data_IF_293712200603
#
_entry.id   IF_293712200603
#
_cell.length_a   1.000
_cell.length_b   1.000
_cell.length_c   1.000
_cell.angle_alpha   90.00
_cell.angle_beta   90.00
_cell.angle_gamma   90.00
#
_symmetry.space_group_name_H-M   'P 1'
#
loop_
_entity.id
_entity.type
_entity.pdbx_description
1 polymer ?
#
# COMPACT_ATOMS: atom_id res chain seq x y z
N UNK A 1 22.24 16.19 17.27
CA UNK A 1 22.57 15.30 16.19
C UNK A 1 21.79 14.23 16.09
N UNK A 2 20.39 14.83 16.08
CA UNK A 2 19.15 13.95 16.01
C UNK A 2 18.16 14.04 15.40
N UNK A 3 18.12 15.15 14.65
CA UNK A 3 17.02 15.25 14.09
C UNK A 3 16.52 14.83 12.37
N UNK A 4 17.76 14.56 11.75
CA UNK A 4 17.49 14.76 10.22
C UNK A 4 17.02 13.03 10.08
N UNK A 5 17.16 12.24 11.07
CA UNK A 5 16.39 11.16 11.08
C UNK A 5 14.74 10.49 10.34
N UNK A 6 14.13 11.66 11.24
CA UNK A 6 12.69 11.24 11.15
C UNK A 6 11.93 12.15 10.57
N UNK A 7 12.15 13.08 9.96
CA UNK A 7 12.08 13.95 8.56
C UNK A 7 11.46 13.20 7.75
N UNK A 8 12.07 11.84 6.90
CA UNK A 8 11.37 11.10 5.85
C UNK A 8 10.19 9.95 6.29
N UNK A 9 10.22 10.14 7.75
CA UNK A 9 9.13 9.27 8.24
C UNK A 9 8.04 9.66 8.61
N UNK A 10 8.15 11.07 8.86
CA UNK A 10 7.48 12.37 9.08
C UNK A 10 6.19 12.52 7.97
N UNK A 11 7.47 12.33 6.96
CA UNK A 11 6.45 13.07 5.44
C UNK A 11 5.19 11.75 4.62
N UNK A 12 6.04 10.24 5.31
CA UNK A 12 5.35 9.43 5.15
C UNK A 12 4.07 9.35 5.66
N UNK A 13 4.35 9.57 7.03
CA UNK A 13 2.53 9.46 7.62
C UNK A 13 2.20 10.50 7.13
N UNK A 14 2.29 11.98 6.77
CA UNK A 14 1.52 12.72 6.38
C UNK A 14 0.94 12.78 4.85
N UNK A 15 1.94 11.98 3.81
CA UNK A 15 1.30 11.26 2.95
C UNK A 15 0.15 10.09 2.82
N UNK A 16 0.51 9.45 3.66
CA UNK A 16 -0.73 8.49 4.10
C UNK A 16 -1.92 9.13 4.77
N UNK A 17 -1.69 9.93 5.89
CA UNK A 17 -3.27 10.81 6.16
C UNK A 17 -3.80 11.32 5.22
N UNK A 18 -2.82 12.18 4.09
CA UNK A 18 -3.62 12.42 3.16
C UNK A 18 -4.33 12.05 2.11
N UNK A 19 -3.73 10.53 1.61
CA UNK A 19 -4.83 9.87 1.45
C UNK A 19 -5.53 9.43 1.66
N UNK A 20 -5.66 8.94 3.12
CA UNK A 20 -7.07 8.17 3.43
C UNK A 20 -7.85 9.32 3.60
N UNK A 21 -7.42 11.08 3.89
CA UNK A 21 -8.65 11.66 3.47
C UNK A 21 -9.49 12.04 2.23
N UNK A 22 -8.08 11.75 1.23
CA UNK A 22 -8.97 11.24 -0.41
C UNK A 22 -9.71 10.53 -0.38
N UNK A 23 -9.51 9.33 0.11
CA UNK A 23 -10.29 8.15 0.05
C UNK A 23 -12.07 7.96 0.87
N UNK A 24 -11.99 8.86 2.50
CA UNK A 24 -13.19 8.88 2.61
C UNK A 24 -14.22 9.77 1.71
N UNK A 25 -13.62 10.63 1.11
CA UNK A 25 -14.39 11.64 0.44
C UNK A 25 -14.58 11.31 -1.13
N UNK A 26 -13.91 10.39 -1.23
CA UNK A 26 -14.62 9.56 -2.59
C UNK A 26 -15.41 8.63 -2.48
N UNK A 27 -15.38 7.90 -1.24
CA UNK A 27 -16.51 6.66 -0.42
C UNK A 27 -17.78 7.87 -0.05
N UNK A 28 -17.70 9.48 0.00
CA UNK A 28 -19.06 9.92 0.59
C UNK A 28 -19.60 10.17 -0.95
N UNK A 29 -18.63 10.48 -2.07
CA UNK A 29 -19.16 10.88 -3.02
C UNK A 29 -20.09 9.68 -3.97
N UNK A 30 -19.44 8.37 -4.03
CA UNK A 30 -19.84 7.06 -4.08
C UNK A 30 -21.11 6.76 -3.59
N UNK A 31 -21.36 7.27 -2.11
CA UNK A 31 -22.54 6.81 -1.33
C UNK A 31 -22.42 5.45 -0.79
N UNK A 32 -23.40 4.54 -0.36
CA UNK A 32 -23.10 3.94 0.24
C UNK A 32 -22.25 2.98 1.82
N UNK A 33 -22.27 1.93 1.84
CA UNK A 33 -21.91 1.15 3.34
C UNK A 33 -20.22 1.55 2.90
N UNK A 34 -19.52 1.51 3.63
CA UNK A 34 -17.51 1.55 2.95
C UNK A 34 -16.68 1.86 4.43
N UNK A 35 -15.41 1.78 4.14
CA UNK A 35 -14.60 1.70 5.19
C UNK A 35 -13.29 1.92 4.88
N UNK A 36 -12.66 3.14 5.07
CA UNK A 36 -11.13 3.40 5.08
C UNK A 36 -10.39 3.01 6.57
N UNK A 37 -9.44 2.13 6.55
CA UNK A 37 -8.34 1.94 7.74
C UNK A 37 -7.65 3.30 8.33
N UNK A 38 -8.09 3.56 9.75
CA UNK A 38 -7.35 4.64 10.00
C UNK A 38 -5.88 4.87 10.40
N UNK A 39 -5.14 3.36 9.98
CA UNK A 39 -3.89 3.07 10.05
C UNK A 39 -3.24 1.80 9.17
N UNK A 40 -2.19 1.62 8.94
CA UNK A 40 -1.87 0.98 8.32
C UNK A 40 -2.33 -0.79 8.87
N UNK A 41 -2.18 -1.45 7.80
CA UNK A 41 -3.18 -2.85 8.09
C UNK A 41 -2.21 -3.86 8.08
N UNK A 42 -2.74 -4.98 8.58
CA UNK A 42 -1.39 -6.13 8.86
C UNK A 42 -2.45 -7.58 8.75
N UNK A 43 -1.64 -7.86 7.85
CA UNK A 43 -2.43 -8.94 7.06
C UNK A 43 -1.01 -10.38 7.06
N UNK A 44 -1.75 -11.36 8.20
CA UNK A 44 -0.86 -12.66 7.97
C UNK A 44 -0.55 -13.59 6.67
N UNK A 45 0.59 -13.68 6.36
CA UNK A 45 1.34 -14.59 5.31
C UNK A 45 2.09 -16.17 6.17
N UNK A 46 2.10 -16.69 5.43
CA UNK A 46 2.85 -17.83 5.43
C UNK A 46 4.33 -17.79 6.08
N UNK A 47 5.12 -16.76 6.24
CA UNK A 47 5.82 -16.34 6.50
C UNK A 47 6.30 -15.18 7.50
N UNK A 48 5.32 -15.23 8.40
CA UNK A 48 4.72 -13.87 9.08
C UNK A 48 3.73 -12.81 9.03
N UNK A 49 3.44 -11.58 9.04
CA UNK A 49 3.01 -11.08 8.94
C UNK A 49 3.60 -9.71 7.35
N UNK A 50 2.56 -8.89 6.82
CA UNK A 50 2.59 -8.29 5.65
C UNK A 50 1.98 -7.13 6.04
N UNK A 51 2.54 -5.57 5.80
CA UNK A 51 1.65 -4.62 6.30
C UNK A 51 1.51 -3.75 4.86
N UNK A 52 -0.20 -3.05 5.30
CA UNK A 52 -0.33 -1.90 3.98
C UNK A 52 -0.67 -0.89 4.77
N UNK A 53 -0.28 0.17 3.75
CA UNK A 53 -0.48 1.76 4.33
C UNK A 53 -1.59 2.00 4.34
N UNK A 54 -2.69 1.38 3.42
CA UNK A 54 -3.74 1.78 3.61
C UNK A 54 -4.80 0.41 3.05
N UNK A 55 -6.19 0.48 3.68
CA UNK A 55 -7.14 -0.42 3.25
C UNK A 55 -9.04 0.09 2.55
N UNK A 56 -9.17 0.35 1.64
CA UNK A 56 -10.51 0.70 1.63
C UNK A 56 -11.60 -0.12 1.22
N UNK A 57 -12.41 -0.73 1.88
CA UNK A 57 -13.63 -1.65 1.44
C UNK A 57 -14.62 -0.97 0.97
N UNK A 58 -15.28 -1.28 -0.21
CA UNK A 58 -16.62 -0.35 -1.11
C UNK A 58 -17.31 -1.91 -1.69
N UNK A 59 -18.52 -1.72 -1.95
CA UNK A 59 -19.31 -2.61 -2.73
C UNK A 59 -18.56 -3.38 -3.82
N UNK A 60 -17.69 -2.31 -4.06
CA UNK A 60 -16.86 -2.63 -5.66
C UNK A 60 -15.99 -3.57 -5.68
N UNK A 61 -15.58 -3.55 -4.37
CA UNK A 61 -14.02 -4.57 -3.85
C UNK A 61 -13.54 -4.00 -2.60
N UNK A 62 -12.54 -4.88 -2.67
CA UNK A 62 -11.25 -4.23 -1.41
C UNK A 62 -9.53 -3.57 -1.95
N UNK A 63 -9.62 -2.30 -1.85
CA UNK A 63 -8.66 -1.69 -2.46
C UNK A 63 -7.28 -1.32 -1.54
N UNK A 64 -6.19 -2.18 -1.49
CA UNK A 64 -4.88 -2.08 -1.13
C UNK A 64 -4.02 -1.27 -1.58
N UNK A 65 -3.29 -0.28 -0.92
CA UNK A 65 -2.40 0.91 -0.98
C UNK A 65 -1.34 0.40 -0.85
N UNK A 66 0.11 0.91 -1.29
CA UNK A 66 1.15 1.27 -0.82
C UNK A 66 1.31 2.46 -1.71
N UNK A 67 2.24 3.08 -0.37
CA UNK A 67 2.39 4.86 -0.60
C UNK A 67 3.43 4.56 -0.15
N UNK A 68 4.24 6.06 -1.76
CA UNK A 68 5.88 6.08 -2.07
C UNK A 68 5.75 7.54 -1.58
N UNK A 69 6.78 7.96 -0.43
CA UNK A 69 6.70 9.16 -0.10
C UNK A 69 8.11 9.05 -1.13
N UNK A 70 8.37 10.00 -1.76
CA UNK A 70 9.70 10.76 -2.64
C UNK A 70 9.97 11.41 -4.04
N UNK A 71 10.17 12.39 -4.14
CA UNK A 71 10.82 13.28 -5.18
C UNK A 71 11.25 13.11 -6.34
N UNK A 72 10.99 13.79 -7.14
CA UNK A 72 11.83 13.60 -8.68
C UNK A 72 11.46 12.89 -9.35
N UNK A 73 11.94 12.14 -10.88
CA UNK A 73 11.74 11.13 -11.45
C UNK A 73 11.51 9.66 -11.35
N UNK A 74 10.33 8.93 -11.36
CA UNK A 74 10.38 7.74 -11.34
C UNK A 74 10.49 7.16 -12.36
N UNK A 75 11.23 6.04 -12.37
CA UNK A 75 11.21 5.17 -13.94
C UNK A 75 11.29 3.44 -13.39
N UNK A 76 10.66 2.70 -14.22
CA UNK A 76 10.60 1.35 -14.01
C UNK A 76 9.37 0.95 -14.73
N UNK A 77 9.59 -0.50 -15.34
CA UNK A 77 8.59 -1.46 -15.59
C UNK A 77 7.71 -2.39 -14.71
N UNK A 78 6.60 -2.84 -14.83
CA UNK A 78 6.10 -3.61 -14.07
C UNK A 78 6.43 -4.75 -13.52
N UNK A 79 7.77 -5.78 -15.03
CA UNK A 79 7.64 -6.75 -14.22
C UNK A 79 9.63 -6.56 -13.74
N UNK A 80 9.82 -5.29 -13.93
CA UNK A 80 11.16 -4.99 -13.30
C UNK A 80 11.36 -5.49 -11.71
N UNK A 81 12.36 -5.76 -11.37
CA UNK A 81 12.77 -5.98 -10.02
C UNK A 81 12.81 -4.65 -8.74
N UNK A 82 12.98 -3.94 -9.80
CA UNK A 82 13.81 -2.62 -8.97
C UNK A 82 13.39 -1.51 -9.79
N UNK A 83 13.06 -0.60 -9.22
CA UNK A 83 12.63 0.94 -9.99
C UNK A 83 13.63 1.89 -9.46
N UNK A 84 13.53 2.92 -10.51
CA UNK A 84 14.55 3.99 -10.24
C UNK A 84 14.01 5.44 -9.68
N UNK A 85 14.82 5.78 -9.05
CA UNK A 85 14.57 7.40 -8.69
C UNK A 85 15.77 8.76 -9.05
N UNK A 86 15.39 9.72 -9.81
CA UNK A 86 16.43 10.47 -10.22
C UNK A 86 15.67 11.60 -9.45
N UNK A 87 16.87 12.38 -8.66
CA UNK A 87 16.46 13.48 -8.56
C UNK A 87 17.87 14.80 -7.74
N UNK A 88 18.17 15.23 -7.21
CA UNK A 88 18.85 16.05 -6.81
C UNK A 88 20.67 15.19 -7.20
N UNK A 89 20.27 15.34 -8.26
CA UNK A 89 22.03 14.78 -9.46
C UNK A 89 21.85 13.14 -8.75
N UNK A 90 21.45 12.31 -8.34
CA UNK A 90 21.14 11.19 -8.23
C UNK A 90 20.06 10.20 -8.29
N UNK A 91 20.84 8.98 -8.46
CA UNK A 91 19.81 8.33 -9.27
C UNK A 91 20.24 6.57 -7.60
N UNK A 92 18.67 6.48 -7.37
CA UNK A 92 18.62 5.65 -6.11
C UNK A 92 17.69 4.66 -6.92
N UNK A 93 17.85 3.28 -6.44
CA UNK A 93 17.80 2.17 -7.10
C UNK A 93 16.08 1.69 -5.73
N UNK A 94 15.46 1.35 -5.51
CA UNK A 94 14.64 1.06 -4.69
C UNK A 94 13.28 -0.44 -5.53
N UNK A 95 12.87 -0.98 -4.34
CA UNK A 95 12.03 -2.25 -4.85
C UNK A 95 10.60 -2.01 -5.64
N UNK A 96 10.54 -2.10 -6.52
CA UNK A 96 9.21 -2.44 -7.43
C UNK A 96 7.98 -2.06 -6.46
N UNK A 97 7.29 -1.53 -6.08
CA UNK A 97 5.92 -1.32 -5.57
C UNK A 97 4.99 -2.29 -6.12
N UNK A 98 4.69 -2.68 -7.11
CA UNK A 98 3.98 -3.30 -7.89
C UNK A 98 3.89 -4.47 -7.20
N UNK A 99 5.54 -5.22 -7.54
CA UNK A 99 5.54 -6.38 -6.71
C UNK A 99 5.34 -6.64 -5.42
N UNK A 100 5.69 -5.16 -4.60
CA UNK A 100 5.76 -5.26 -2.89
C UNK A 100 3.49 -5.72 -3.05
N UNK A 101 3.05 -4.57 -3.37
CA UNK A 101 1.75 -4.19 -3.12
C UNK A 101 0.62 -5.28 -3.81
N UNK A 102 1.46 -5.99 -5.39
CA UNK A 102 0.98 -7.47 -5.39
C UNK A 102 0.98 -8.63 -3.97
N UNK A 103 2.03 -8.71 -2.91
CA UNK A 103 1.68 -9.88 -1.80
C UNK A 103 0.88 -9.51 -0.78
N UNK A 104 1.20 -7.74 -0.65
CA UNK A 104 0.00 -7.26 -0.10
C UNK A 104 -1.28 -7.66 -0.58
N UNK A 105 -1.76 -7.42 -1.58
CA UNK A 105 -3.43 -7.95 -2.23
C UNK A 105 -3.29 -9.36 -1.66
N UNK A 106 -2.58 -10.20 -2.19
CA UNK A 106 -2.61 -11.30 -2.37
C UNK A 106 -3.18 -12.38 -0.90
N UNK A 107 -2.21 -11.18 0.52
CA UNK A 107 -2.53 -11.88 1.93
C UNK A 107 -4.08 -11.50 2.14
N UNK A 108 -4.03 -10.11 1.63
CA UNK A 108 -5.66 -8.97 2.01
C UNK A 108 -6.75 -10.26 1.39
N UNK A 109 -6.72 -10.96 -0.35
CA UNK A 109 -7.34 -11.34 -0.09
C UNK A 109 -7.77 -13.14 0.49
N UNK A 110 -6.65 -13.42 0.81
CA UNK A 110 -6.79 -14.69 1.86
C UNK A 110 -7.29 -14.13 2.82
N UNK A 111 -7.12 -13.66 3.87
CA UNK A 111 -7.61 -12.83 4.94
C UNK A 111 -8.81 -12.26 5.02
N UNK A 112 -9.18 -12.07 4.23
CA UNK A 112 -10.98 -11.83 3.61
C UNK A 112 -11.65 -13.09 3.16
N UNK A 113 -10.97 -13.90 2.47
CA UNK A 113 -11.66 -14.46 1.89
C UNK A 113 -12.90 -14.42 1.22
N UNK A 114 -11.75 -13.78 0.17
CA UNK A 114 -12.40 -12.94 -1.44
C UNK A 114 -11.41 -13.60 -2.78
N UNK A 115 -11.70 -13.50 -3.75
CA UNK A 115 -11.20 -14.01 -4.83
C UNK A 115 -10.07 -13.01 -5.56
N UNK A 116 -9.08 -13.23 -5.14
CA UNK A 116 -7.82 -11.99 -5.54
C UNK A 116 -8.65 -10.84 -6.80
N UNK A 117 -9.46 -11.43 -7.52
CA UNK A 117 -9.73 -10.46 -8.84
C UNK A 117 -10.58 -9.41 -7.75
N UNK A 118 -11.02 -9.31 -6.66
CA UNK A 118 -11.90 -8.40 -5.75
C UNK A 118 -10.80 -7.68 -5.19
N UNK A 119 -9.73 -7.47 -4.80
CA UNK A 119 -8.50 -7.21 -4.08
C UNK A 119 -7.90 -6.49 -5.32
N UNK A 120 -7.94 -5.20 -5.04
CA UNK A 120 -7.76 -3.98 -6.38
C UNK A 120 -6.07 -3.77 -5.68
N UNK A 121 -4.65 -3.62 -6.66
CA UNK A 121 -3.78 -2.91 -5.98
C UNK A 121 -3.34 -2.21 -6.30
N UNK A 122 -3.59 -0.96 -5.49
CA UNK A 122 -3.55 1.01 -5.54
C UNK A 122 -2.10 1.23 -5.05
N UNK A 123 -0.66 2.03 -5.78
CA UNK A 123 -0.15 2.49 -5.75
C UNK A 123 -0.23 3.73 -5.82
N UNK A 124 0.67 4.83 -4.84
CA UNK A 124 0.24 6.43 -4.65
C UNK A 124 1.43 6.48 -4.42
N UNK A 125 2.12 7.75 -5.33
CA UNK A 125 3.26 8.38 -5.05
C UNK A 125 2.79 9.71 -4.45
N UNK A 126 3.96 10.41 -3.72
CA UNK A 126 3.25 11.85 -3.06
C UNK A 126 3.67 12.90 -4.50
N UNK A 127 3.12 13.93 -4.30
CA UNK A 127 2.64 14.74 -5.69
C UNK A 127 3.56 15.22 -6.26
N UNK A 128 4.79 15.42 -5.74
CA UNK A 128 6.20 16.07 -6.22
C UNK A 128 7.10 14.71 -7.03
N UNK A 129 6.43 13.70 -7.58
CA UNK A 129 6.87 12.67 -8.03
C UNK A 129 6.56 13.01 -9.61
N UNK A 130 7.59 12.74 -10.60
CA UNK A 130 7.21 12.66 -11.94
C UNK A 130 7.07 11.15 -12.17
N UNK A 131 5.76 10.85 -12.84
CA UNK A 131 5.61 9.36 -13.03
C UNK A 131 6.38 9.00 -14.97
N UNK A 132 5.95 9.88 -15.47
CA UNK A 132 6.15 10.06 -16.81
C UNK A 132 6.86 8.93 -17.54
N UNK A 133 7.52 8.14 -16.69
CA UNK A 133 8.63 7.09 -16.93
C UNK A 133 8.31 5.95 -16.27
N UNK A 134 7.60 5.65 -15.92
CA UNK A 134 6.42 4.38 -14.94
C UNK A 134 5.42 3.57 -15.93
N UNK A 135 6.02 2.63 -16.64
CA UNK A 135 5.16 1.83 -16.95
C UNK A 135 3.61 1.21 -16.24
N UNK A 136 2.60 1.98 -16.35
CA UNK A 136 1.08 1.38 -15.47
C UNK A 136 0.53 0.03 -15.93
N UNK A 137 0.38 -0.19 -17.18
CA UNK A 137 -0.34 -1.19 -17.39
C UNK A 137 -1.99 -1.38 -16.73
N UNK A 138 -2.09 -2.32 -16.59
CA UNK A 138 -3.57 -2.00 -15.60
C UNK A 138 -3.51 -1.94 -14.11
N UNK A 139 -2.35 -1.51 -13.50
CA UNK A 139 -2.45 -1.53 -12.07
C UNK A 139 -3.10 0.37 -11.35
N UNK A 140 -3.22 0.28 -11.10
CA UNK A 140 -3.65 1.48 -10.40
C UNK A 140 -2.53 2.44 -9.63
N UNK A 141 -2.18 3.04 -11.02
CA UNK A 141 -0.32 3.93 -10.03
C UNK A 141 -0.93 5.17 -10.73
N UNK A 142 -0.72 6.14 -9.36
CA UNK A 142 -0.67 7.22 -9.12
C UNK A 142 -0.22 8.13 -8.39
N UNK A 143 -0.64 9.50 -8.41
CA UNK A 143 -0.28 10.45 -6.98
C UNK A 143 -1.51 10.36 -6.34
N UNK A 144 -1.17 11.16 -5.13
CA UNK A 144 -2.31 11.31 -4.11
C UNK A 144 -3.46 12.33 -4.29
N UNK A 145 -3.03 13.17 -5.50
CA UNK A 145 -4.14 14.05 -5.92
C UNK A 145 -5.33 13.79 -7.22
N UNK A 146 -4.39 12.22 -7.78
CA UNK A 146 -4.90 11.88 -9.04
C UNK A 146 -5.90 10.45 -8.11
N UNK A 147 -5.66 10.37 -7.02
CA UNK A 147 -6.43 8.62 -6.35
C UNK A 147 -8.21 8.87 -6.71
N UNK A 148 -8.94 10.34 -6.60
CA UNK A 148 -9.73 10.00 -6.71
C UNK A 148 -9.84 9.71 -8.38
N UNK A 149 -9.79 10.26 -9.24
CA UNK A 149 -10.08 9.60 -10.68
C UNK A 149 -9.55 8.27 -11.09
N UNK A 150 -8.47 8.18 -10.41
CA UNK A 150 -8.30 6.92 -10.68
C UNK A 150 -9.03 5.40 -10.11
N UNK A 151 -9.57 6.05 -8.84
CA UNK A 151 -10.81 5.56 -8.24
C UNK A 151 -12.88 5.46 -8.76
N UNK A 152 -12.76 6.32 -9.41
CA UNK A 152 -13.95 6.21 -9.91
C UNK A 152 -14.78 5.22 -10.76
N UNK A 153 -13.75 5.08 -11.51
CA UNK A 153 -14.25 3.75 -12.83
C UNK A 153 -14.52 2.83 -12.26
N UNK A 154 -13.68 2.32 -10.62
CA UNK A 154 -14.09 1.10 -9.87
C UNK A 154 -15.23 1.39 -8.67
N UNK A 155 -15.44 2.32 -8.47
CA UNK A 155 -16.46 2.67 -7.38
C UNK A 155 -17.53 3.04 -7.49
N UNK A 156 -17.90 2.96 -9.31
CA UNK A 156 -19.64 2.88 -9.91
C UNK A 156 -19.80 1.10 -9.96
N UNK A 157 -18.47 0.22 -10.03
CA UNK A 157 -19.46 -1.68 -10.18
C UNK A 157 -19.49 -2.12 -8.76
N UNK A 158 -20.43 -2.99 -8.38
CA UNK A 158 -21.21 -3.73 -7.85
C UNK A 158 -20.51 -4.80 -7.81
N UNK A 159 -19.80 -5.77 -6.31
CA UNK A 159 -19.52 -7.13 -6.16
C UNK A 159 -19.45 -7.78 -5.35
N UNK A 160 -19.51 -6.78 -4.27
CA UNK A 160 -20.52 -7.45 -3.02
C UNK A 160 -21.57 -6.86 -2.66
N UNK A 161 -22.65 -7.57 -1.72
CA UNK A 161 -23.74 -7.58 -1.40
C UNK A 161 -23.74 -7.23 0.08
N UNK A 162 -24.91 -6.30 0.21
CA UNK A 162 -24.41 -5.58 1.44
C UNK A 162 -24.21 -5.81 2.94
N UNK A 163 -24.76 -7.28 3.30
CA UNK A 163 -23.83 -9.05 3.88
C UNK A 163 -22.73 -9.10 3.99
N UNK A 164 -22.37 -8.93 2.73
CA UNK A 164 -20.53 -9.45 2.14
C UNK A 164 -19.95 -8.27 2.54
N UNK A 165 -20.28 -7.06 2.50
CA UNK A 165 -19.29 -5.75 2.35
C UNK A 165 -19.85 -5.68 4.17
N UNK A 166 -21.42 -5.96 5.02
CA UNK A 166 -20.72 -5.72 6.37
C UNK A 166 -19.70 -6.70 7.32
N UNK A 167 -19.74 -7.91 6.37
CA UNK A 167 -18.75 -8.85 7.11
C UNK A 167 -17.04 -8.78 6.46
N UNK A 168 -17.11 -8.20 5.53
CA UNK A 168 -15.82 -7.39 5.04
C UNK A 168 -15.40 -6.46 6.10
N UNK A 169 -16.26 -5.48 6.42
CA UNK A 169 -16.07 -3.91 7.14
C UNK A 169 -15.89 -4.49 8.36
N UNK A 170 -16.33 -5.50 9.24
CA UNK A 170 -16.22 -5.54 10.56
C UNK A 170 -15.20 -6.93 10.52
N UNK A 171 -14.87 -7.30 9.50
CA UNK A 171 -13.28 -8.21 9.53
C UNK A 171 -11.85 -7.14 9.98
N UNK A 172 -12.12 -6.19 8.91
CA UNK A 172 -10.96 -5.25 8.76
C UNK A 172 -11.34 -4.23 9.85
N UNK A 173 -11.74 -3.73 10.70
CA UNK A 173 -11.90 -3.18 12.29
C UNK A 173 -11.41 -4.03 13.00
N UNK A 174 -11.56 -5.36 13.46
CA UNK A 174 -11.21 -6.08 14.55
C UNK A 174 -9.81 -6.02 13.35
N UNK A 175 -8.51 -5.76 12.53
CA UNK A 175 -7.44 -6.60 11.94
C UNK A 175 -7.01 -4.79 12.46
N UNK A 176 -7.47 -3.83 12.56
CA UNK A 176 -7.80 -2.39 12.43
C UNK A 176 -6.92 -2.21 14.29
N UNK A 177 -7.73 -2.73 14.62
CA UNK A 177 -7.93 -2.77 16.07
C UNK A 177 -6.95 -3.66 17.26
N UNK A 178 -5.85 -4.86 16.63
CA UNK A 178 -5.38 -5.56 16.74
C UNK A 178 -3.72 -4.88 15.99
N UNK A 179 -4.02 -3.98 14.96
CA UNK A 179 -2.80 -3.55 14.40
C UNK A 179 -1.27 -3.52 15.35
N UNK A 180 -0.94 -2.70 16.96
CA UNK A 180 -0.47 -2.69 17.66
C UNK A 180 0.88 -4.14 17.99
N UNK A 181 -0.21 -5.05 17.89
CA UNK A 181 0.43 -6.40 17.95
C UNK A 181 1.16 -7.16 16.96
N UNK A 182 0.62 -6.28 15.67
CA UNK A 182 1.04 -7.11 14.26
C UNK A 182 2.42 -6.20 13.96
N UNK A 183 2.30 -5.02 14.23
CA UNK A 183 3.51 -4.15 14.01
C UNK A 183 4.65 -4.37 14.55
N UNK A 184 4.76 -4.93 16.06
CA UNK A 184 6.04 -5.72 16.92
C UNK A 184 6.57 -6.73 16.04
N UNK A 185 5.48 -7.95 15.50
CA UNK A 185 5.96 -8.92 14.70
C UNK A 185 6.45 -8.50 13.62
N UNK A 186 5.76 -7.64 12.44
CA UNK A 186 6.41 -7.01 11.53
C UNK A 186 7.62 -6.76 11.44
N UNK A 187 7.63 -5.77 12.75
CA UNK A 187 9.55 -4.95 12.88
C UNK A 187 9.88 -5.91 13.48
N UNK A 188 9.83 -7.07 14.09
CA UNK A 188 10.69 -8.33 14.16
C UNK A 188 11.03 -9.16 13.10
N UNK A 189 10.19 -9.35 12.25
CA UNK A 189 10.73 -10.21 11.02
C UNK A 189 11.47 -9.63 10.00
N UNK A 190 11.02 -7.95 10.33
CA UNK A 190 12.30 -7.15 9.24
C UNK A 190 13.43 -7.65 10.14
N UNK A 191 13.65 -7.44 11.54
CA UNK A 191 14.85 -7.33 12.13
C UNK A 191 15.76 -8.61 11.65
N UNK A 192 15.07 -10.12 11.52
CA UNK A 192 15.47 -10.79 11.46
C UNK A 192 16.09 -10.99 10.13
N UNK A 193 15.10 -11.02 9.04
CA UNK A 193 15.66 -10.37 7.45
C UNK A 193 17.18 -9.90 7.07
N UNK A 194 17.04 -8.81 7.76
CA UNK A 194 18.61 -8.24 7.59
C UNK A 194 19.21 -8.61 8.22
N UNK A 195 19.15 -9.49 9.38
CA UNK A 195 20.23 -9.93 10.16
C UNK A 195 20.98 -11.47 9.14
N UNK A 196 19.63 -12.17 8.95
CA UNK A 196 20.33 -13.70 7.61
C UNK A 196 20.67 -12.64 6.43
N UNK A 197 20.40 -12.03 6.10
CA UNK A 197 21.32 -11.16 4.85
C UNK A 197 23.14 -10.71 5.30
N UNK A 198 22.77 -10.51 6.53
CA UNK A 198 24.22 -9.68 6.96
C UNK A 198 25.65 -10.86 7.36
N UNK A 199 24.89 -12.18 7.70
CA UNK A 199 25.30 -13.57 7.57
C UNK A 199 25.63 -14.23 6.71
N UNK A 200 25.16 -14.22 5.99
CA UNK A 200 25.35 -14.63 4.60
C UNK A 200 25.82 -14.13 3.44
N UNK A 201 26.14 -12.58 3.60
CA UNK A 201 26.64 -11.98 2.92
C UNK A 201 28.73 -11.75 3.31
N UNK A 202 28.58 -12.12 4.81
CA UNK A 202 29.98 -12.68 5.49
C UNK A 202 30.50 -14.14 5.28
N UNK A 203 29.45 -15.11 5.28
CA UNK A 203 30.03 -16.15 4.98
C UNK A 203 30.30 -16.63 3.07
N UNK A 204 29.77 -16.04 1.90
CA UNK A 204 30.34 -15.51 0.86
C UNK A 204 31.44 -15.18 0.40
N UNK A 205 32.27 -14.52 1.64
CA UNK A 205 33.51 -13.83 1.53
C UNK A 205 34.33 -14.09 2.18
#
# INVERSE_FOLDING_TARGET
>A
MTEDTDLPKLRGIEQEAALRKVLVNCCKSAGGLSYVSPSAVYFPTENGVTETDAVLIHASGVYVFECKHMTGAVSGKLRDRMWTKTGDGRVLSFQNPVIQNRRHKEAAAGFFGIREGDCISCIVFNDGCDLSRVETGQELIGKTADTADLLQPYLKRTVFSGEELERLIKKAEKASASAGKYAELHAAGIRDAKQRRKTEKKRGR
#
